data_IF_862631449679
#
_entry.id   IF_862631449679
#
_cell.length_a   1.000
_cell.length_b   1.000
_cell.length_c   1.000
_cell.angle_alpha   90.00
_cell.angle_beta   90.00
_cell.angle_gamma   90.00
#
_symmetry.space_group_name_H-M   'P 1'
#
loop_
_entity.id
_entity.type
_entity.pdbx_description
1 polymer ?
#
# COMPACT_ATOMS: atom_id res chain seq x y z
N UNK A 1 -7.00 5.40 -16.30
CA UNK A 1 -6.22 3.81 -15.78
C UNK A 1 -7.45 2.84 -15.24
N UNK A 2 -7.54 2.28 -16.59
CA UNK A 2 -8.58 1.17 -16.04
C UNK A 2 -8.08 -0.08 -15.65
N UNK A 3 -8.63 -0.67 -14.50
CA UNK A 3 -8.61 -1.69 -13.90
C UNK A 3 -9.68 -2.82 -14.09
N UNK A 4 -9.30 -4.31 -14.69
CA UNK A 4 -10.58 -5.02 -14.95
C UNK A 4 -11.22 -5.22 -13.58
N UNK A 5 -12.47 -5.22 -13.31
CA UNK A 5 -13.71 -5.78 -12.57
C UNK A 5 -13.07 -6.64 -11.69
N UNK A 6 -12.54 -7.84 -12.52
CA UNK A 6 -12.06 -9.15 -11.14
C UNK A 6 -10.63 -8.84 -10.92
N UNK A 7 -9.93 -8.03 -11.18
CA UNK A 7 -8.52 -7.90 -11.13
C UNK A 7 -8.48 -7.11 -9.54
N UNK A 8 -9.31 -6.32 -9.43
CA UNK A 8 -9.99 -4.98 -8.35
C UNK A 8 -10.74 -5.66 -7.43
N UNK A 9 -11.52 -6.73 -7.49
CA UNK A 9 -12.07 -7.53 -6.49
C UNK A 9 -10.95 -8.50 -5.83
N UNK A 10 -10.35 -9.59 -6.55
CA UNK A 10 -9.51 -10.51 -6.04
C UNK A 10 -8.67 -9.97 -4.83
N UNK A 11 -8.40 -8.31 -5.20
CA UNK A 11 -7.17 -7.74 -4.59
C UNK A 11 -7.74 -6.90 -3.30
N UNK A 12 -9.32 -6.79 -2.68
CA UNK A 12 -9.48 -5.95 -2.30
C UNK A 12 -9.47 -6.16 -0.68
N UNK A 13 -8.86 -7.42 -0.15
CA UNK A 13 -8.10 -7.93 1.24
C UNK A 13 -6.79 -7.17 1.57
N UNK A 14 -6.22 -6.84 0.54
CA UNK A 14 -4.95 -6.63 0.25
C UNK A 14 -4.94 -5.06 0.18
N UNK A 15 -5.70 -4.49 -0.15
CA UNK A 15 -6.15 -2.84 -0.11
C UNK A 15 -6.89 -2.26 0.91
N UNK A 16 -7.84 -3.54 1.09
CA UNK A 16 -8.54 -2.38 2.07
C UNK A 16 -7.59 -2.95 3.84
N UNK A 17 -7.66 -4.45 3.74
CA UNK A 17 -6.87 -4.42 5.38
C UNK A 17 -5.80 -4.84 5.68
N UNK A 18 -4.68 -4.33 4.69
CA UNK A 18 -3.61 -4.73 4.81
C UNK A 18 -3.25 -6.33 4.53
N UNK A 19 -3.93 -7.09 4.08
CA UNK A 19 -3.58 -8.79 4.69
C UNK A 19 -2.75 -9.12 3.27
N UNK A 20 -1.61 -10.01 3.63
CA UNK A 20 -0.65 -10.19 2.83
C UNK A 20 -0.36 -11.57 3.11
N UNK A 21 0.99 -11.68 2.99
CA UNK A 21 1.44 -13.59 3.47
C UNK A 21 2.49 -13.60 4.51
N UNK A 22 2.42 -14.61 5.76
CA UNK A 22 3.70 -14.43 6.54
C UNK A 22 4.06 -16.07 6.25
N UNK A 23 5.29 -16.72 6.02
CA UNK A 23 5.32 -17.71 5.92
C UNK A 23 5.96 -18.43 7.29
N UNK A 24 5.17 -19.23 7.77
CA UNK A 24 5.69 -20.83 8.95
C UNK A 24 6.81 -20.82 8.96
N UNK A 25 7.81 -21.46 7.89
CA UNK A 25 8.77 -21.79 8.04
C UNK A 25 10.05 -21.12 7.82
N UNK A 26 9.96 -19.98 6.98
CA UNK A 26 11.03 -18.74 7.41
C UNK A 26 11.27 -17.95 8.45
N UNK A 27 9.70 -17.48 8.82
CA UNK A 27 9.03 -16.29 9.55
C UNK A 27 9.13 -15.30 8.80
N UNK A 28 9.16 -14.69 7.65
CA UNK A 28 8.98 -13.55 6.70
C UNK A 28 7.46 -13.41 5.96
N UNK A 29 7.54 -12.44 6.63
CA UNK A 29 6.49 -11.56 5.94
C UNK A 29 6.38 -11.19 5.04
N UNK A 30 5.67 -11.08 3.63
CA UNK A 30 4.91 -10.39 2.43
C UNK A 30 4.05 -9.80 2.18
N UNK A 31 3.98 -8.72 1.38
CA UNK A 31 3.33 -7.89 0.80
C UNK A 31 3.69 -7.48 -1.02
N UNK A 32 2.51 -7.39 -1.24
CA UNK A 32 1.19 -8.33 -1.28
C UNK A 32 1.53 -9.74 -1.07
N UNK A 33 -0.04 -9.96 -1.06
CA UNK A 33 0.17 -11.70 -0.92
C UNK A 33 0.67 -12.49 -2.09
N UNK A 34 1.16 -13.93 -1.52
CA UNK A 34 1.81 -14.15 -2.44
C UNK A 34 1.59 -15.99 -2.47
N UNK A 35 1.70 -16.75 -3.54
CA UNK A 35 1.51 -18.09 -3.70
C UNK A 35 2.49 -19.24 -3.32
N UNK A 36 3.70 -18.30 -3.74
CA UNK A 36 5.24 -18.97 -3.53
C UNK A 36 5.64 -18.04 -2.22
N UNK A 37 6.62 -18.90 -1.60
CA UNK A 37 7.67 -18.12 -0.55
C UNK A 37 8.89 -17.97 -1.42
N UNK A 38 9.57 -17.09 -1.28
CA UNK A 38 10.78 -16.86 -2.10
C UNK A 38 12.19 -17.37 -1.38
N UNK A 39 11.59 -17.67 -0.26
CA UNK A 39 13.07 -18.10 0.29
C UNK A 39 13.07 -19.71 0.19
N UNK A 40 11.82 -19.86 0.49
CA UNK A 40 11.06 -21.88 1.09
C UNK A 40 11.06 -22.23 -0.07
N UNK A 41 10.41 -21.51 -0.76
CA UNK A 41 9.90 -22.09 -2.44
C UNK A 41 8.93 -23.21 -2.57
N UNK A 42 8.92 -23.98 -2.82
CA UNK A 42 7.97 -24.91 -2.87
C UNK A 42 7.54 -25.32 -1.15
N UNK A 43 8.62 -25.79 -0.24
CA UNK A 43 8.57 -26.03 0.62
C UNK A 43 7.98 -25.08 1.56
N UNK A 44 7.27 -23.81 1.31
CA UNK A 44 6.77 -22.73 2.37
C UNK A 44 5.63 -22.76 2.44
N UNK A 45 5.52 -22.84 3.89
CA UNK A 45 4.08 -22.70 4.17
C UNK A 45 3.56 -21.09 4.57
N UNK A 46 2.80 -20.57 3.73
CA UNK A 46 2.41 -19.51 3.46
C UNK A 46 0.65 -19.34 3.96
N UNK A 47 0.84 -18.47 5.41
CA UNK A 47 -0.48 -18.27 5.79
C UNK A 47 -0.88 -16.71 5.52
N UNK A 48 -2.44 -16.39 4.99
CA UNK A 48 -2.43 -15.01 5.34
C UNK A 48 -2.44 -14.13 6.53
N UNK A 49 -2.00 -13.24 6.48
CA UNK A 49 -1.66 -12.46 7.72
C UNK A 49 -1.99 -11.21 7.54
N UNK A 50 -2.84 -10.59 8.57
CA UNK A 50 -3.44 -9.30 8.80
C UNK A 50 -2.09 -8.08 8.89
N UNK A 51 -1.03 -7.14 8.38
CA UNK A 51 -0.70 -6.82 9.09
C UNK A 51 -0.94 -5.00 9.66
N UNK A 52 -0.30 -4.69 10.80
CA UNK A 52 -0.31 -3.67 11.47
C UNK A 52 -0.71 -2.05 10.53
N UNK A 53 -1.61 -1.26 11.17
CA UNK A 53 -1.75 -0.32 10.67
C UNK A 53 -1.11 1.17 10.83
N UNK A 54 -0.08 0.71 11.67
CA UNK A 54 1.03 1.51 12.01
C UNK A 54 2.35 1.14 11.36
N UNK A 55 3.54 2.01 11.28
CA UNK A 55 4.74 2.55 10.49
C UNK A 55 5.52 3.37 10.76
N UNK A 56 6.62 3.53 10.09
CA UNK A 56 7.12 4.53 10.43
C UNK A 56 7.76 4.67 8.60
N UNK A 57 8.23 5.97 8.17
CA UNK A 57 8.82 6.46 6.60
C UNK A 57 9.91 6.06 6.47
N UNK A 58 10.47 5.07 5.84
CA UNK A 58 11.25 4.75 5.46
C UNK A 58 12.21 5.29 4.44
N UNK A 59 11.53 5.68 3.06
CA UNK A 59 11.92 6.89 2.09
C UNK A 59 10.63 7.23 1.66
N UNK A 60 10.54 8.70 0.50
CA UNK A 60 9.70 9.42 0.51
C UNK A 60 9.90 10.33 -1.08
N UNK A 61 9.12 10.50 -1.87
CA UNK A 61 9.56 11.64 -2.77
C UNK A 61 8.05 12.53 -3.36
N UNK A 62 8.35 13.45 -3.50
CA UNK A 62 7.08 14.57 -3.64
C UNK A 62 6.91 14.63 -5.43
N UNK A 63 5.87 14.14 -5.76
CA UNK A 63 5.70 14.08 -7.14
C UNK A 63 4.90 15.67 -7.31
N UNK A 64 5.84 16.61 -8.24
CA UNK A 64 5.35 17.76 -8.78
C UNK A 64 5.07 17.86 -10.40
N UNK A 65 5.49 16.61 -11.12
CA UNK A 65 5.13 16.58 -12.44
C UNK A 65 4.49 15.05 -12.54
N UNK A 66 3.45 15.27 -12.46
CA UNK A 66 2.39 13.57 -12.29
C UNK A 66 2.48 12.64 -14.11
N UNK A 67 2.06 11.45 -13.96
CA UNK A 67 1.63 11.35 -15.49
C UNK A 67 0.64 11.80 -15.36
N UNK A 68 -0.80 11.46 -16.90
CA UNK A 68 -2.00 12.20 -17.39
C UNK A 68 -2.88 11.28 -16.18
N UNK A 69 -3.87 12.06 -15.97
CA UNK A 69 -4.89 11.48 -15.19
C UNK A 69 -4.53 11.96 -13.08
N UNK A 70 -3.52 12.54 -13.05
CA UNK A 70 -3.12 12.94 -11.75
C UNK A 70 -2.82 14.28 -11.48
N UNK A 71 -3.23 14.95 -12.72
CA UNK A 71 -3.05 16.65 -12.60
C UNK A 71 -3.53 17.06 -11.17
N UNK A 72 -4.83 16.80 -10.85
CA UNK A 72 -5.39 17.39 -9.97
C UNK A 72 -5.11 17.13 -8.16
N UNK A 73 -3.54 16.57 -8.07
CA UNK A 73 -3.12 15.87 -7.15
C UNK A 73 -2.28 16.69 -6.67
N UNK A 74 -1.35 17.19 -7.26
CA UNK A 74 -0.41 17.82 -7.36
C UNK A 74 -0.51 18.71 -6.23
N UNK A 75 0.87 19.08 -5.56
CA UNK A 75 1.51 17.97 -5.28
C UNK A 75 1.70 16.93 -4.39
N UNK A 76 1.61 15.40 -4.27
CA UNK A 76 1.12 14.38 -3.22
C UNK A 76 2.45 13.48 -3.39
N UNK A 77 2.57 13.18 -1.96
CA UNK A 77 3.77 12.66 -1.43
C UNK A 77 3.36 11.04 -2.18
N UNK A 78 4.49 10.38 -2.36
CA UNK A 78 4.54 8.96 -2.00
C UNK A 78 5.75 8.34 -1.43
N UNK A 79 4.85 7.12 -0.49
CA UNK A 79 6.13 6.77 0.37
C UNK A 79 6.40 5.49 0.47
N UNK A 80 7.41 4.86 0.85
CA UNK A 80 7.95 3.83 1.34
C UNK A 80 7.61 3.54 2.82
N UNK A 81 6.55 2.93 3.69
CA UNK A 81 6.31 2.75 5.01
C UNK A 81 6.53 1.59 5.79
N UNK A 82 7.58 1.19 6.07
CA UNK A 82 8.30 0.26 6.97
C UNK A 82 6.87 -0.19 7.79
N UNK A 83 6.11 -1.26 8.28
CA UNK A 83 5.31 -1.02 8.77
C UNK A 83 5.65 -1.99 10.38
N UNK A 84 5.20 -2.36 11.69
CA UNK A 84 5.96 -2.75 12.73
C UNK A 84 5.86 -3.75 12.84
N UNK A 85 4.77 -4.90 12.47
CA UNK A 85 5.25 -6.65 12.26
C UNK A 85 5.19 -7.25 11.09
N UNK A 86 5.37 -5.91 10.08
CA UNK A 86 5.11 -6.50 8.47
C UNK A 86 6.61 -5.84 7.65
N UNK A 87 5.60 -6.04 6.36
CA UNK A 87 6.97 -5.81 5.44
C UNK A 87 7.37 -4.09 5.02
N UNK A 88 7.71 -3.60 4.29
CA UNK A 88 7.61 -2.62 3.34
C UNK A 88 6.70 -2.18 2.53
N UNK A 89 6.09 -1.24 2.69
CA UNK A 89 4.59 -0.81 1.98
C UNK A 89 4.48 0.03 0.96
N UNK A 90 4.51 0.04 -0.10
CA UNK A 90 4.33 1.29 -0.83
C UNK A 90 2.53 2.11 -0.52
N UNK A 91 2.53 3.44 -0.42
CA UNK A 91 1.58 4.43 -0.43
C UNK A 91 1.50 5.67 -0.33
N UNK A 92 0.19 6.56 -0.70
CA UNK A 92 0.17 7.72 -0.76
C UNK A 92 0.15 8.38 0.87
N UNK A 93 1.21 9.16 1.19
CA UNK A 93 1.03 10.14 2.21
C UNK A 93 0.01 11.30 2.33
N UNK A 94 -1.37 11.17 2.53
CA UNK A 94 -2.59 11.95 2.76
C UNK A 94 -2.95 13.10 3.91
N UNK A 95 -3.60 13.91 3.81
CA UNK A 95 -3.81 14.71 4.66
C UNK A 95 -2.21 15.26 5.35
N UNK A 96 -1.42 15.55 4.63
CA UNK A 96 0.01 16.20 5.33
C UNK A 96 0.52 17.12 4.17
N UNK A 97 0.97 18.39 4.42
CA UNK A 97 1.87 19.09 3.60
C UNK A 97 3.11 18.31 3.27
N UNK A 98 4.24 18.92 2.26
CA UNK A 98 5.16 18.73 1.81
C UNK A 98 5.94 18.67 3.18
N UNK A 99 6.26 19.69 3.60
CA UNK A 99 7.18 20.43 4.41
C UNK A 99 7.18 19.60 5.56
N UNK A 100 6.01 18.61 5.87
CA UNK A 100 5.95 17.97 7.43
C UNK A 100 6.24 16.77 6.94
N UNK A 101 6.64 16.48 6.05
CA UNK A 101 7.10 14.52 5.95
C UNK A 101 8.86 14.37 5.61
N UNK A 102 9.06 13.66 6.79
CA UNK A 102 10.32 13.07 7.23
C UNK A 102 10.33 12.19 7.07
N UNK A 103 11.92 11.05 6.88
CA UNK A 103 12.34 9.96 7.09
C UNK A 103 11.69 9.47 8.54
N UNK A 104 11.58 8.44 8.93
CA UNK A 104 11.67 8.29 10.28
C UNK A 104 9.86 8.68 11.26
N UNK A 105 9.81 9.42 10.55
CA UNK A 105 7.80 10.01 11.25
C UNK A 105 6.60 9.06 10.98
N UNK A 106 6.24 9.02 12.01
CA UNK A 106 4.77 7.57 11.99
C UNK A 106 3.85 8.15 11.53
N UNK A 107 3.16 6.63 11.16
CA UNK A 107 2.36 7.03 9.96
C UNK A 107 0.84 5.91 10.24
N UNK A 108 0.19 5.96 10.19
CA UNK A 108 -1.11 5.11 10.23
C UNK A 108 -1.80 4.88 9.02
N UNK A 109 -2.85 3.98 8.97
CA UNK A 109 -3.19 3.47 7.34
C UNK A 109 -4.79 4.20 7.69
N UNK A 110 -4.90 4.67 6.21
CA UNK A 110 -6.08 5.51 6.27
C UNK A 110 -6.86 4.35 5.33
N UNK A 111 -8.26 4.47 4.60
CA UNK A 111 -8.54 3.87 3.84
C UNK A 111 -9.54 5.45 3.00
N UNK A 112 -8.82 5.08 1.50
CA UNK A 112 -9.09 6.33 0.83
C UNK A 112 -9.23 5.59 -0.87
N UNK A 113 -10.16 6.72 -1.08
CA UNK A 113 -10.38 6.05 -2.59
C UNK A 113 -9.01 7.02 -3.38
N UNK A 114 -8.82 5.59 -4.17
CA UNK A 114 -7.37 5.72 -5.21
C UNK A 114 -7.77 6.64 -6.67
N UNK A 115 -8.93 6.34 -7.14
CA UNK A 115 -9.32 6.97 -8.11
C UNK A 115 -10.60 6.04 -8.58
N UNK A 116 -11.23 6.79 -9.76
CA UNK A 116 -12.32 6.34 -10.38
C UNK A 116 -12.54 5.94 -11.71
N UNK A 117 -12.43 5.49 -12.44
CA UNK A 117 -12.97 4.71 -13.96
C UNK A 117 -13.71 5.86 -14.90
N UNK A 118 -13.52 6.02 -15.84
CA UNK A 118 -14.25 7.30 -16.75
C UNK A 118 -15.50 6.26 -17.09
N UNK A 119 -16.77 7.12 -17.44
CA UNK A 119 -17.83 6.91 -17.62
C UNK A 119 -18.75 5.85 -16.90
N UNK A 120 -18.86 6.39 -15.66
CA UNK A 120 -19.09 6.13 -14.89
C UNK A 120 -18.54 4.61 -14.51
N UNK A 121 -17.60 4.31 -14.42
CA UNK A 121 -16.82 2.92 -13.89
C UNK A 121 -16.43 2.61 -12.53
N UNK A 122 -15.69 1.62 -12.26
CA UNK A 122 -15.60 1.34 -10.48
C UNK A 122 -14.72 2.11 -10.33
N UNK A 123 -15.32 2.30 -8.47
CA UNK A 123 -14.45 3.89 -8.08
C UNK A 123 -13.59 2.40 -7.22
N UNK A 124 -11.83 2.87 -7.34
CA UNK A 124 -11.07 1.86 -6.46
C UNK A 124 -10.88 2.78 -4.94
N UNK A 125 -10.91 2.06 -4.15
CA UNK A 125 -10.60 2.18 -2.90
C UNK A 125 -9.19 1.39 -2.54
N UNK A 126 -8.47 1.89 -1.38
CA UNK A 126 -7.42 1.07 -0.71
C UNK A 126 -6.90 1.87 0.03
N UNK A 127 -5.85 1.58 0.47
CA UNK A 127 -4.86 1.85 2.11
C UNK A 127 -4.48 3.35 1.38
N UNK A 128 -4.06 4.31 2.03
CA UNK A 128 -3.33 5.61 2.02
C UNK A 128 -2.66 5.66 3.65
N UNK A 129 -1.37 6.39 3.82
CA UNK A 129 -1.14 6.48 4.88
C UNK A 129 -1.30 7.89 5.31
N UNK A 130 -1.34 8.24 6.45
CA UNK A 130 -1.54 10.08 7.43
C UNK A 130 -0.34 9.51 8.48
N UNK A 131 0.04 11.25 8.83
CA UNK A 131 0.87 11.53 9.87
C UNK A 131 0.23 11.22 11.08
N UNK A 132 0.77 10.61 12.06
CA UNK A 132 0.27 10.21 13.49
C UNK A 132 1.00 11.78 14.34
#
# INVERSE_FOLDING_TARGET
MEIGVPSSWRKIRERYNLIGSYCENCKKSFFPKRNICPNCRGNGKLIEKKFSNTGKIYSYTIVYSPASGFKDKVPYIIAIVKLEDGPMVIGNIVDSNPEEIEIGKEVEVSFRKWFEEKDGGLIHYGYAFKLK
#
